data_IF_973138184321
#
_entry.id   IF_973138184321
#
_cell.length_a   1.000
_cell.length_b   1.000
_cell.length_c   1.000
_cell.angle_alpha   90.00
_cell.angle_beta   90.00
_cell.angle_gamma   90.00
#
_symmetry.space_group_name_H-M   'P 1'
#
loop_
_entity.id
_entity.type
_entity.pdbx_description
1 polymer ?
#
# COMPACT_ATOMS: atom_id res chain seq x y z
N UNK A 1 0.90 -18.12 6.68
CA UNK A 1 1.57 -16.99 5.82
C UNK A 1 1.68 -16.85 4.09
N UNK A 2 1.94 -17.59 3.64
CA UNK A 2 2.32 -17.72 1.98
C UNK A 2 0.73 -17.15 1.38
N UNK A 3 -0.18 -18.24 2.09
CA UNK A 3 -1.59 -17.79 1.70
C UNK A 3 -1.99 -16.34 1.23
N UNK A 4 -2.21 -15.61 2.25
CA UNK A 4 -1.69 -14.08 1.87
C UNK A 4 -1.16 -12.97 1.47
N UNK A 5 -0.42 -14.03 1.32
CA UNK A 5 0.76 -13.29 -0.15
C UNK A 5 0.84 -13.75 -1.40
N UNK A 6 0.10 -14.93 -1.46
CA UNK A 6 -0.30 -15.69 -2.90
C UNK A 6 -1.68 -15.27 -3.53
N UNK A 7 -2.83 -15.22 -2.62
CA UNK A 7 -4.30 -14.94 -2.92
C UNK A 7 -4.54 -13.55 -3.21
N UNK A 8 -4.74 -12.69 -4.40
CA UNK A 8 -5.07 -11.63 -4.75
C UNK A 8 -6.33 -11.01 -4.14
N UNK A 9 -6.78 -11.63 -3.63
CA UNK A 9 -8.12 -10.76 -2.76
C UNK A 9 -7.35 -10.40 -1.50
N UNK A 10 -6.06 -10.17 -0.82
CA UNK A 10 -5.99 -9.96 0.45
C UNK A 10 -5.29 -8.69 -0.13
N UNK A 11 -5.76 -7.26 0.80
CA UNK A 11 -5.36 -6.50 0.70
C UNK A 11 -3.74 -6.61 2.18
N UNK A 12 -2.65 -5.56 1.89
CA UNK A 12 -1.52 -5.76 2.94
C UNK A 12 -1.64 -4.63 3.47
N UNK A 13 -1.88 -4.28 4.73
CA UNK A 13 -1.69 -3.15 4.89
C UNK A 13 -0.48 -2.89 5.74
N UNK A 14 0.75 -2.27 5.61
CA UNK A 14 1.64 -1.83 6.13
C UNK A 14 2.08 -0.52 6.54
N UNK A 15 1.81 -0.80 8.38
CA UNK A 15 1.87 0.10 9.39
C UNK A 15 3.75 0.55 9.33
N UNK A 16 4.02 2.25 9.26
CA UNK A 16 5.60 2.53 9.03
C UNK A 16 5.69 3.18 9.85
N UNK A 17 6.12 2.84 10.84
CA UNK A 17 6.89 3.73 12.27
C UNK A 17 8.13 3.81 12.29
N UNK A 18 8.34 4.91 13.33
CA UNK A 18 9.85 4.76 13.26
C UNK A 18 10.81 3.65 14.00
N UNK A 19 9.90 3.04 14.74
CA UNK A 19 10.42 1.76 15.15
C UNK A 19 10.58 0.82 14.31
N UNK A 20 9.50 0.44 13.64
CA UNK A 20 9.72 -0.78 12.44
C UNK A 20 10.46 -0.34 11.17
N UNK A 21 10.68 0.67 11.00
CA UNK A 21 11.88 1.24 10.41
C UNK A 21 13.03 0.48 10.62
N UNK A 22 13.46 1.09 11.93
CA UNK A 22 14.63 0.70 12.67
C UNK A 22 14.97 -0.79 12.32
N UNK A 23 14.00 -1.54 13.18
CA UNK A 23 13.52 -2.93 13.53
C UNK A 23 14.48 -3.38 12.08
N UNK A 24 13.44 -3.12 10.86
CA UNK A 24 13.88 -3.93 9.24
C UNK A 24 15.53 -2.97 8.66
N UNK A 25 15.78 -2.04 9.40
CA UNK A 25 17.07 -1.90 9.15
C UNK A 25 18.20 -2.33 9.62
N UNK A 26 17.46 -2.79 11.10
CA UNK A 26 18.86 -3.21 12.16
C UNK A 26 19.89 -4.07 11.62
N UNK A 27 20.96 -4.26 12.03
CA UNK A 27 22.19 -5.04 11.33
C UNK A 27 21.85 -6.59 12.26
N UNK A 28 22.17 -7.68 11.80
CA UNK A 28 21.86 -8.86 12.27
C UNK A 28 22.06 -9.01 13.39
N UNK A 29 23.17 -8.70 13.85
CA UNK A 29 23.92 -8.61 15.38
C UNK A 29 23.19 -7.82 16.53
N UNK A 30 22.56 -6.75 16.15
CA UNK A 30 21.21 -6.40 17.04
C UNK A 30 20.73 -6.65 17.27
N UNK A 31 19.98 -7.73 16.37
CA UNK A 31 18.41 -8.57 16.40
C UNK A 31 18.90 -9.68 17.59
N UNK A 32 20.25 -10.39 17.81
CA UNK A 32 20.26 -11.77 18.35
C UNK A 32 19.31 -12.55 19.49
N UNK A 33 18.52 -11.51 20.24
CA UNK A 33 18.13 -11.51 21.30
C UNK A 33 16.49 -11.53 21.56
N UNK A 34 16.00 -10.42 20.31
CA UNK A 34 14.42 -10.43 20.08
C UNK A 34 14.01 -10.94 19.22
N UNK A 35 12.92 -11.94 19.55
CA UNK A 35 12.22 -12.93 18.90
C UNK A 35 11.26 -12.22 17.71
N UNK A 36 10.80 -10.93 18.38
CA UNK A 36 9.71 -10.29 18.09
C UNK A 36 10.30 -9.48 16.68
N UNK A 37 11.57 -8.81 16.99
CA UNK A 37 12.30 -8.43 16.09
C UNK A 37 12.76 -9.28 14.80
N UNK A 38 13.16 -10.61 15.27
CA UNK A 38 13.32 -11.70 14.04
C UNK A 38 12.22 -11.83 13.32
N UNK A 39 11.11 -12.15 13.70
CA UNK A 39 9.67 -12.22 12.91
C UNK A 39 9.21 -10.89 12.21
N UNK A 40 9.82 -9.80 13.07
CA UNK A 40 9.19 -8.41 12.14
C UNK A 40 10.38 -8.51 10.60
N UNK A 41 11.42 -9.16 11.41
CA UNK A 41 11.75 -9.07 9.45
C UNK A 41 12.25 -9.74 8.78
N UNK A 42 11.60 -10.43 9.10
CA UNK A 42 11.48 -12.32 8.54
C UNK A 42 10.04 -12.20 7.37
N UNK A 43 9.05 -11.63 8.06
CA UNK A 43 7.67 -11.00 7.57
C UNK A 43 8.20 -9.94 6.64
N UNK A 44 8.84 -9.11 6.76
CA UNK A 44 9.19 -8.19 6.00
C UNK A 44 9.96 -8.04 4.71
N UNK A 45 11.00 -9.15 5.11
CA UNK A 45 11.78 -9.69 3.63
C UNK A 45 10.37 -10.94 2.77
N UNK A 46 10.04 -11.45 3.31
CA UNK A 46 9.06 -12.27 2.66
C UNK A 46 7.82 -11.74 1.95
N UNK A 47 7.25 -10.19 2.22
CA UNK A 47 6.88 -9.26 1.69
C UNK A 47 7.54 -8.53 0.43
N UNK A 48 9.14 -8.05 0.96
CA UNK A 48 9.95 -7.67 0.10
C UNK A 48 9.86 -8.41 -1.58
N UNK A 49 10.13 -10.08 -1.27
CA UNK A 49 10.25 -10.66 -2.24
C UNK A 49 9.24 -10.65 -3.27
N UNK A 50 8.05 -11.14 -2.33
CA UNK A 50 6.55 -11.29 -3.13
C UNK A 50 6.52 -9.78 -3.93
N UNK A 51 6.72 -8.80 -3.61
CA UNK A 51 6.58 -7.63 -4.24
C UNK A 51 7.75 -7.67 -5.33
N UNK A 52 8.59 -7.92 -5.62
CA UNK A 52 9.33 -8.49 -6.22
C UNK A 52 9.33 -9.20 -7.40
N UNK A 53 8.95 -10.26 -7.23
CA UNK A 53 8.26 -11.36 -7.89
C UNK A 53 7.22 -10.91 -8.62
N UNK A 54 6.43 -10.28 -8.12
CA UNK A 54 4.82 -9.84 -8.86
C UNK A 54 5.36 -8.23 -9.87
N UNK A 55 6.45 -8.13 -10.34
CA UNK A 55 6.75 -7.59 -10.86
C UNK A 55 6.76 -5.79 -10.63
N UNK A 56 6.50 -5.98 -9.35
CA UNK A 56 6.65 -4.81 -8.69
C UNK A 56 4.59 -3.68 -8.81
N UNK A 57 4.28 -4.91 -9.58
CA UNK A 57 2.33 -4.23 -9.37
C UNK A 57 1.76 -4.57 -7.77
N UNK A 58 1.55 -3.49 -7.76
CA UNK A 58 0.90 -2.65 -5.84
C UNK A 58 -0.35 -2.47 -5.84
N UNK A 59 -1.11 -3.04 -6.50
CA UNK A 59 -2.39 -2.41 -5.91
C UNK A 59 -2.72 -3.36 -4.35
N UNK A 60 -1.92 -4.44 -4.20
CA UNK A 60 -2.35 -4.80 -2.84
C UNK A 60 -1.17 -4.37 -1.69
N UNK A 61 -0.71 -3.59 -2.04
CA UNK A 61 0.01 -3.17 -0.43
C UNK A 61 -0.01 -1.72 -0.61
N UNK A 62 -0.99 -1.53 0.84
CA UNK A 62 -1.36 -0.11 1.40
C UNK A 62 -0.13 0.18 2.27
N UNK A 63 0.87 1.21 2.01
CA UNK A 63 1.50 1.65 3.22
C UNK A 63 0.74 2.78 3.81
N UNK A 64 1.06 2.84 5.20
CA UNK A 64 0.54 3.97 5.91
C UNK A 64 1.72 4.50 6.87
N UNK A 65 2.07 5.83 6.63
CA UNK A 65 2.86 6.63 7.48
C UNK A 65 1.94 6.65 8.74
N UNK A 66 2.31 6.54 10.18
CA UNK A 66 1.75 6.53 11.69
C UNK A 66 2.52 7.89 12.18
N UNK A 67 2.08 8.35 12.97
CA UNK A 67 2.13 9.81 13.39
C UNK A 67 3.75 9.66 14.05
N UNK A 68 4.80 10.56 13.78
CA UNK A 68 6.05 10.44 13.95
C UNK A 68 6.89 9.73 13.33
N UNK A 69 6.01 9.07 12.13
CA UNK A 69 7.46 8.11 10.66
C UNK A 69 7.37 9.97 9.80
N UNK A 70 8.58 9.41 9.22
CA UNK A 70 8.31 10.70 7.46
C UNK A 70 8.72 9.69 6.80
N UNK A 71 8.86 10.12 5.13
CA UNK A 71 8.80 9.67 4.09
C UNK A 71 10.38 8.69 4.01
N UNK A 72 10.90 9.29 4.49
CA UNK A 72 12.28 8.58 5.01
C UNK A 72 12.59 7.01 5.63
N UNK A 73 11.35 6.85 6.50
CA UNK A 73 11.16 5.29 6.86
C UNK A 73 10.25 4.91 5.94
N UNK A 74 10.04 4.77 4.67
CA UNK A 74 9.23 4.13 4.17
C UNK A 74 10.31 3.08 2.92
N UNK A 75 10.09 2.06 3.08
CA UNK A 75 11.21 0.65 2.59
C UNK A 75 11.05 1.05 1.32
N UNK A 76 12.25 1.24 0.65
CA UNK A 76 12.81 1.42 -0.44
C UNK A 76 11.78 0.59 -1.26
N UNK A 77 11.58 -0.75 -1.53
CA UNK A 77 10.86 -1.49 -2.27
C UNK A 77 9.70 -0.72 -2.43
N UNK A 78 9.08 -0.27 -1.65
CA UNK A 78 7.48 0.83 -1.56
C UNK A 78 7.73 1.81 -1.88
N UNK A 79 8.68 2.42 -2.30
CA UNK A 79 8.65 4.00 -2.40
C UNK A 79 7.78 4.30 -3.92
N UNK A 80 7.56 3.31 -5.09
CA UNK A 80 7.03 3.29 -5.97
C UNK A 80 5.12 3.51 -5.56
N UNK A 81 4.92 3.27 -4.32
CA UNK A 81 3.47 2.46 -4.00
C UNK A 81 3.06 3.90 -3.42
N UNK A 82 1.68 4.28 -3.49
CA UNK A 82 1.04 5.25 -2.82
C UNK A 82 1.05 5.57 -1.24
N UNK A 83 1.46 5.76 -0.87
CA UNK A 83 1.79 6.33 0.63
C UNK A 83 0.83 7.04 1.64
N UNK A 84 -0.13 6.47 2.13
CA UNK A 84 -1.03 6.91 2.73
C UNK A 84 -0.48 7.52 4.31
N UNK A 85 -1.03 8.76 4.96
CA UNK A 85 -0.41 9.44 6.38
C UNK A 85 -1.74 8.82 7.09
N UNK A 86 -1.82 8.54 8.19
CA UNK A 86 -2.75 8.47 9.51
C UNK A 86 -2.72 9.76 10.18
N UNK A 87 -3.36 10.42 10.39
CA UNK A 87 -4.73 10.02 10.37
C UNK A 87 -5.36 10.95 9.27
N UNK A 88 -4.39 11.82 8.86
CA UNK A 88 -4.67 12.59 7.35
C UNK A 88 -5.10 12.16 6.51
N UNK A 89 -5.12 10.85 5.89
CA UNK A 89 -5.91 10.44 4.91
C UNK A 89 -6.74 9.07 4.86
N UNK A 90 -6.95 9.07 6.32
CA UNK A 90 -8.64 8.22 6.78
C UNK A 90 -9.20 8.07 5.94
N UNK A 91 -9.98 8.80 4.90
CA UNK A 91 -10.84 8.30 4.16
C UNK A 91 -10.65 7.40 2.81
N UNK A 92 -9.64 8.17 2.58
CA UNK A 92 -9.38 7.57 0.97
C UNK A 92 -8.52 6.02 1.79
N UNK A 93 -7.77 6.10 2.85
CA UNK A 93 -7.43 4.39 3.10
C UNK A 93 -8.85 3.29 3.35
N UNK A 94 -9.78 4.24 3.74
CA UNK A 94 -11.10 3.52 3.95
C UNK A 94 -11.79 2.86 2.37
N UNK A 95 -11.68 4.11 1.60
CA UNK A 95 -12.32 3.60 0.23
C UNK A 95 -11.05 2.65 -0.27
N UNK A 96 -9.63 2.77 -0.17
CA UNK A 96 -9.10 1.86 -0.44
C UNK A 96 -8.98 0.08 0.14
N UNK A 97 -9.48 0.33 1.24
CA UNK A 97 -10.23 -0.91 1.83
C UNK A 97 -11.50 -1.71 1.44
N UNK A 98 -12.25 -0.45 1.24
CA UNK A 98 -13.64 -0.61 0.86
C UNK A 98 -13.76 -1.14 -0.96
N UNK A 99 -12.30 -1.06 -1.46
CA UNK A 99 -12.23 -0.97 -3.15
C UNK A 99 -13.00 -0.21 -3.69
N UNK A 100 -13.66 1.00 -3.18
CA UNK A 100 -14.77 1.92 -3.74
C UNK A 100 -13.43 3.51 -4.39
N UNK A 101 -14.14 3.30 -5.83
CA UNK A 101 -13.22 4.80 -6.40
C UNK A 101 -13.91 5.95 -5.56
N UNK A 102 -12.84 6.59 -5.72
CA UNK A 102 -12.85 8.36 -5.13
C UNK A 102 -13.99 8.96 -5.86
N UNK A 103 -13.21 8.56 -7.13
CA UNK A 103 -14.26 9.46 -8.16
C UNK A 103 -15.47 8.37 -8.75
N UNK A 104 -16.79 8.82 -9.16
CA UNK A 104 -17.63 8.04 -9.96
C UNK A 104 -17.83 9.02 -11.47
N UNK A 105 -17.15 8.47 -12.40
CA UNK A 105 -17.44 9.25 -13.50
C UNK A 105 -19.13 9.76 -13.48
N UNK A 106 -19.04 10.99 -14.33
CA UNK A 106 -20.28 11.65 -14.30
C UNK A 106 -21.31 10.61 -15.40
N UNK A 107 -22.62 10.81 -15.13
CA UNK A 107 -23.02 9.91 -16.01
C UNK A 107 -22.87 10.56 -17.76
N UNK A 108 -22.96 9.65 -18.65
CA UNK A 108 -22.88 10.04 -20.15
C UNK A 108 -24.29 10.57 -20.31
N UNK A 109 -24.37 11.47 -20.91
CA UNK A 109 -25.43 12.11 -21.20
C UNK A 109 -25.83 11.54 -22.77
N UNK A 110 -27.01 11.97 -23.01
CA UNK A 110 -27.55 11.31 -24.78
C UNK A 110 -26.82 11.89 -25.91
N UNK A 111 -26.98 11.30 -26.45
CA UNK A 111 -25.87 11.80 -27.85
C UNK A 111 -26.53 12.36 -28.39
N UNK A 112 -25.74 13.89 -28.48
CA UNK A 112 -26.77 15.16 -29.53
C UNK A 112 -27.30 14.07 -30.86
N UNK A 113 -28.45 15.04 -30.77
CA UNK A 113 -29.36 14.73 -31.96
C UNK A 113 -29.03 15.37 -32.68
N UNK A 114 -28.33 15.82 -34.16
CA UNK A 114 -28.34 16.37 -34.97
C UNK A 114 -29.47 16.14 -36.04
N UNK A 115 -30.04 17.59 -35.84
CA UNK A 115 -31.23 18.14 -36.97
C UNK A 115 -31.20 18.61 -37.95
N UNK A 116 -31.55 17.85 -39.23
CA UNK A 116 -31.75 18.63 -40.63
C UNK A 116 -32.58 19.28 -40.79
N UNK A 117 -32.47 20.60 -40.54
CA UNK A 117 -33.22 22.06 -40.61
C UNK A 117 -32.73 21.92 -42.30
N UNK A 118 -34.37 22.10 -43.11
CA UNK A 118 -34.03 22.39 -44.44
C UNK A 118 -34.09 23.48 -45.16
N UNK A 119 -33.50 24.04 -46.07
CA UNK A 119 -33.58 25.59 -46.33
C UNK A 119 -34.80 25.88 -47.01
#
# INVERSE_FOLDING_TARGET
>A
MERYLSEKEYLIIIIISPKYYETVTASPFELENDERMLNTVYIHKQLQSEFIQNGSKNFRFIPILFPGAKKCHVPNWLQNTHVYAWPRDRDDILRRLMRVEKYNPPPVGELPTIVSIPI
#
